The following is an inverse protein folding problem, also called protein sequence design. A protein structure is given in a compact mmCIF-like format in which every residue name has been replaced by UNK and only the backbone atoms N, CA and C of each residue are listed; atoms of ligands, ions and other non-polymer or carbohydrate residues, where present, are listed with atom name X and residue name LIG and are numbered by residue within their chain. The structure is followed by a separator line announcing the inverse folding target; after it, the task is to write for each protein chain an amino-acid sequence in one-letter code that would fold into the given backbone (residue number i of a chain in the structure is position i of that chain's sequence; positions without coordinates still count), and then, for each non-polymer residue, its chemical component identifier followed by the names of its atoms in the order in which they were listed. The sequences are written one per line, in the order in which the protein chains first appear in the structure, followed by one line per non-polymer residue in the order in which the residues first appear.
data_IF_901694313236
#
_entry.id   IF_901694313236
#
_cell.length_a   1.000
_cell.length_b   1.000
_cell.length_c   1.000
_cell.angle_alpha   90.00
_cell.angle_beta   90.00
_cell.angle_gamma   90.00
#
_symmetry.space_group_name_H-M   'P 1'
#
loop_
_entity.id
_entity.type
_entity.pdbx_description
1 polymer ?
#
# COMPACT_ATOMS: atom_id res chain seq x y z
N UNK A 1 3.29 9.95 22.71
CA UNK A 1 3.42 10.18 22.26
C UNK A 1 3.21 9.83 22.13
N UNK A 2 3.36 9.73 21.96
CA UNK A 2 2.99 9.58 21.16
C UNK A 2 2.78 9.54 20.74
N UNK A 3 2.38 9.92 20.49
CA UNK A 3 2.33 9.73 19.94
C UNK A 3 2.38 9.92 19.27
N UNK A 4 2.33 10.51 19.11
CA UNK A 4 2.49 10.39 18.61
C UNK A 4 2.90 9.95 17.38
N UNK A 5 3.60 9.79 17.50
CA UNK A 5 3.75 9.62 16.85
C UNK A 5 3.54 9.04 16.33
N UNK A 6 3.96 8.51 16.25
CA UNK A 6 3.77 7.02 15.61
C UNK A 6 2.85 7.56 15.01
N UNK A 7 2.31 8.48 15.29
CA UNK A 7 1.14 9.15 14.42
C UNK A 7 1.90 9.43 12.79
N UNK A 8 3.11 9.52 12.58
CA UNK A 8 3.37 9.85 11.75
C UNK A 8 3.35 9.17 10.36
N UNK A 9 3.78 7.97 11.02
CA UNK A 9 3.94 6.90 10.49
C UNK A 9 2.54 5.97 10.82
N UNK A 10 1.22 6.42 11.31
CA UNK A 10 0.16 5.94 11.50
C UNK A 10 -0.23 5.22 10.30
N UNK A 11 -0.53 4.23 10.42
CA UNK A 11 -1.21 3.33 9.21
C UNK A 11 -2.75 3.49 9.63
N UNK A 12 -2.84 3.75 8.20
CA UNK A 12 -4.86 4.38 8.57
C UNK A 12 -5.40 3.14 7.55
N UNK A 13 -6.70 2.03 8.32
CA UNK A 13 -7.19 0.85 7.23
C UNK A 13 -7.77 1.67 6.59
N UNK A 14 -7.37 0.60 5.82
CA UNK A 14 -8.44 1.08 4.13
C UNK A 14 -9.21 0.34 3.45
N UNK A 15 -9.89 0.11 2.60
CA UNK A 15 -10.41 -0.81 1.96
C UNK A 15 -10.19 -0.09 -0.16
N UNK A 16 -9.43 -0.38 0.08
CA UNK A 16 -9.28 0.19 -1.50
C UNK A 16 -8.32 -0.66 -2.23
N UNK A 17 -9.09 -1.07 -3.46
CA UNK A 17 -7.93 -1.90 -4.70
C UNK A 17 -6.98 -1.53 -5.21
N UNK A 18 -6.11 -2.36 -5.08
CA UNK A 18 -4.69 -1.93 -5.89
C UNK A 18 -4.30 -3.43 -7.25
N UNK A 19 -3.26 -2.39 -7.71
CA UNK A 19 -2.79 -3.33 -8.89
C UNK A 19 -1.31 -2.87 -8.98
N UNK A 20 -0.66 -4.13 -8.85
CA UNK A 20 1.14 -4.33 -8.79
C UNK A 20 1.30 -4.68 -9.97
N UNK A 21 2.48 -4.44 -10.24
CA UNK A 21 3.23 -4.83 -11.31
C UNK A 21 4.83 -5.45 -11.14
N UNK A 22 5.43 -6.84 -11.37
CA UNK A 22 6.89 -6.84 -10.94
C UNK A 22 7.54 -6.09 -12.44
N UNK A 23 8.57 -6.58 -12.25
CA UNK A 23 9.91 -5.91 -13.63
C UNK A 23 9.77 -7.24 -14.55
N UNK A 24 8.92 -8.69 -13.84
CA UNK A 24 8.97 -9.42 -15.34
C UNK A 24 7.66 -9.46 -15.67
N UNK A 25 6.91 -8.80 -15.25
CA UNK A 25 5.47 -8.72 -16.37
C UNK A 25 4.62 -8.91 -15.41
N UNK A 26 4.99 -9.21 -14.54
CA UNK A 26 3.27 -10.22 -13.35
C UNK A 26 2.42 -8.79 -12.58
N UNK A 27 1.22 -9.38 -13.04
CA UNK A 27 0.19 -8.09 -12.87
C UNK A 27 -0.84 -8.55 -11.85
N UNK A 28 -1.40 -8.41 -11.01
CA UNK A 28 -2.31 -8.83 -10.08
C UNK A 28 -2.80 -7.49 -8.87
N UNK A 29 -4.31 -8.14 -8.81
CA UNK A 29 -4.95 -7.21 -8.39
C UNK A 29 -5.08 -7.94 -7.22
N UNK A 30 -5.60 -6.61 -5.70
CA UNK A 30 -4.99 -6.58 -4.42
C UNK A 30 -5.73 -5.94 -3.60
N UNK A 31 -6.39 -6.79 -2.68
CA UNK A 31 -7.11 -5.76 -1.45
C UNK A 31 -6.30 -5.13 -0.78
N UNK A 32 -6.05 -3.33 -0.44
CA UNK A 32 -5.14 -2.86 0.24
C UNK A 32 -5.72 -2.29 1.33
N UNK A 33 -5.43 -3.03 2.74
CA UNK A 33 -6.13 -3.00 3.73
C UNK A 33 -5.17 -2.17 5.09
N UNK A 34 -4.17 -1.85 4.70
CA UNK A 34 -3.99 -0.08 5.55
C UNK A 34 -2.46 0.42 4.61
N UNK A 35 -2.86 1.70 4.89
CA UNK A 35 -1.57 2.74 4.28
C UNK A 35 -1.22 3.72 5.16
N UNK A 36 -0.11 3.74 4.67
CA UNK A 36 0.53 5.37 5.95
C UNK A 36 1.00 5.85 4.05
N UNK A 37 1.73 7.29 4.91
CA UNK A 37 2.47 8.03 3.35
C UNK A 37 4.20 7.06 3.12
N UNK A 38 4.78 6.04 3.79
CA UNK A 38 5.26 5.47 3.41
C UNK A 38 5.15 4.30 2.83
N UNK A 39 4.29 3.52 2.91
CA UNK A 39 3.87 2.17 2.70
C UNK A 39 2.61 2.03 2.75
N UNK A 40 2.47 0.50 2.46
CA UNK A 40 0.81 -0.23 2.68
C UNK A 40 1.01 -1.58 2.65
N UNK A 41 -0.05 -2.19 3.13
CA UNK A 41 -0.08 -3.76 3.65
C UNK A 41 -1.29 -4.17 2.51
N UNK A 42 -1.06 -5.02 1.49
CA UNK A 42 -2.08 -5.62 0.77
C UNK A 42 -2.13 -7.33 1.22
N UNK A 43 -3.23 -7.51 0.84
CA UNK A 43 -3.25 -8.83 0.94
C UNK A 43 -3.49 -9.69 -0.86
N UNK A 44 -2.34 -10.50 -0.68
CA UNK A 44 -1.98 -11.42 -1.71
C UNK A 44 -1.95 -13.27 -1.21
N UNK A 45 -2.95 -14.19 -0.94
CA UNK A 45 -2.60 -15.22 -0.38
C UNK A 45 -1.56 -16.05 -1.38
N UNK A 46 -1.60 -15.83 -2.73
CA UNK A 46 -0.74 -16.95 -2.81
C UNK A 46 0.37 -15.81 -4.01
N UNK A 47 0.98 -14.81 -3.03
CA UNK A 47 2.34 -14.10 -3.91
C UNK A 47 3.31 -14.51 -3.82
N UNK A 48 3.74 -14.28 -4.58
CA UNK A 48 5.39 -15.36 -4.86
C UNK A 48 6.32 -13.75 -4.58
N UNK A 49 6.12 -13.20 -3.88
CA UNK A 49 7.00 -11.72 -3.52
C UNK A 49 7.90 -12.45 -2.51
N UNK A 50 9.18 -11.82 -2.00
CA UNK A 50 9.83 -12.29 -1.05
C UNK A 50 10.67 -10.61 -1.30
N UNK A 51 10.90 -10.36 0.50
CA UNK A 51 11.37 -9.15 0.58
C UNK A 51 12.75 -8.69 -0.19
N UNK A 52 12.33 -7.44 -0.56
CA UNK A 52 14.06 -7.15 -1.24
C UNK A 52 13.11 -7.08 -2.60
N UNK A 53 12.00 -7.65 -3.12
CA UNK A 53 11.46 -7.34 -4.42
C UNK A 53 11.01 -5.63 -4.58
N UNK A 54 11.16 -5.66 -6.22
CA UNK A 54 10.63 -3.87 -6.70
C UNK A 54 9.43 -4.63 -7.18
N UNK A 55 8.56 -3.42 -6.51
CA UNK A 55 6.88 -3.47 -7.45
C UNK A 55 6.68 -1.97 -8.12
N UNK A 56 5.91 -2.04 -9.06
CA UNK A 56 4.97 -0.67 -8.88
C UNK A 56 3.63 -1.03 -9.07
N UNK A 57 2.68 -0.07 -7.73
CA UNK A 57 1.84 -0.42 -7.36
C UNK A 57 0.66 1.03 -7.54
N UNK A 58 -0.74 0.38 -8.11
CA UNK A 58 -1.24 1.42 -8.52
C UNK A 58 -2.41 1.37 -7.25
N UNK A 59 -2.92 2.68 -6.72
CA UNK A 59 -3.98 2.61 -5.54
C UNK A 59 -5.25 3.02 -6.30
N UNK A 60 -6.21 2.09 -6.61
CA UNK A 60 -6.96 2.73 -7.61
C UNK A 60 -6.46 3.16 -8.95
N UNK A 61 -7.12 4.14 -9.60
CA UNK A 61 -5.87 5.24 -10.71
C UNK A 61 -4.94 5.89 -10.37
N UNK A 62 -4.86 5.73 -9.49
CA UNK A 62 -3.53 6.52 -8.88
C UNK A 62 -2.01 5.90 -9.08
N UNK A 63 -1.29 6.94 -9.27
CA UNK A 63 0.21 5.91 -9.24
C UNK A 63 0.64 5.89 -10.93
N UNK A 64 1.49 4.73 -11.27
CA UNK A 64 2.10 3.76 -10.32
C UNK A 64 3.64 3.83 -9.55
N UNK A 65 3.48 3.67 -7.91
CA UNK A 65 4.13 4.13 -7.27
C UNK A 65 5.63 2.73 -7.21
N UNK A 66 6.38 3.63 -7.63
CA UNK A 66 7.56 2.38 -6.83
C UNK A 66 7.65 1.77 -5.17
N UNK A 67 7.57 0.86 -5.07
CA UNK A 67 7.86 0.15 -3.97
C UNK A 67 8.58 -1.26 -3.66
N UNK A 68 9.04 -1.38 -2.68
CA UNK A 68 9.89 -2.65 -2.14
C UNK A 68 9.15 -3.30 -1.64
N UNK A 69 8.96 -4.59 -1.59
CA UNK A 69 8.31 -5.27 -0.67
C UNK A 69 9.88 -5.43 1.11
N UNK A 70 8.65 -5.57 2.06
CA UNK A 70 9.79 -5.65 3.11
C UNK A 70 9.20 -6.85 3.75
N UNK A 71 8.63 -7.37 3.30
CA UNK A 71 7.95 -8.85 4.49
C UNK A 71 6.99 -8.96 3.99
N UNK A 72 6.67 -10.54 4.00
CA UNK A 72 5.53 -11.19 3.36
C UNK A 72 4.87 -12.13 4.72
N UNK A 73 3.78 -12.20 5.42
CA UNK A 73 3.34 -13.28 6.23
C UNK A 73 1.95 -13.13 6.32
N UNK A 74 1.81 -14.94 6.25
CA UNK A 74 0.38 -15.01 6.22
C UNK A 74 -0.74 -14.72 5.13
N UNK A 75 -0.20 -14.68 3.75
CA UNK A 75 -0.79 -13.91 2.96
C UNK A 75 -0.93 -12.09 3.06
N UNK A 76 0.29 -11.82 3.54
CA UNK A 76 0.23 -10.37 3.53
C UNK A 76 1.14 -9.85 3.31
N UNK A 77 1.37 -9.06 2.56
CA UNK A 77 3.03 -8.32 2.12
C UNK A 77 2.67 -6.57 2.28
N UNK A 78 3.90 -6.34 2.88
CA UNK A 78 3.95 -5.12 3.31
C UNK A 78 4.95 -4.61 2.04
N UNK A 79 4.76 -3.15 1.81
CA UNK A 79 5.46 -2.84 1.34
C UNK A 79 6.30 -1.40 1.07
N UNK A 80 6.85 -1.00 1.15
CA UNK A 80 7.24 0.76 1.58
C UNK A 80 8.01 1.17 0.38
N UNK A 81 7.17 2.63 0.42
CA UNK A 81 7.27 3.43 -1.15
C UNK A 81 8.50 4.11 -1.62
N UNK A 82 8.77 3.90 -2.66
CA UNK A 82 10.58 4.76 -2.63
C UNK A 82 10.26 5.77 -2.38
N UNK A 83 9.17 6.46 -2.72
CA UNK A 83 9.16 8.29 -2.20
C UNK A 83 7.66 8.17 -1.40
N UNK A 84 7.85 8.89 -0.90
CA UNK A 84 6.83 9.35 0.51
C UNK A 84 6.02 9.69 -0.21
N UNK A 85 4.49 9.43 -0.30
CA UNK A 85 3.21 10.11 -0.46
C UNK A 85 3.14 11.11 -0.53
N UNK A 86 2.88 11.92 -1.45
CA UNK A 86 2.51 13.18 -1.45
C UNK A 86 1.15 13.66 -0.70
N UNK A 87 1.18 14.51 1.01
CA UNK A 87 0.32 13.89 1.69
C UNK A 87 -1.04 14.78 1.04
N UNK A 88 -1.54 15.20 -0.16
CA UNK A 88 -2.66 15.74 -0.29
C UNK A 88 -3.09 14.33 -1.13
N UNK A 89 -2.17 13.50 -2.01
CA UNK A 89 -2.60 12.38 -2.43
C UNK A 89 -2.98 11.33 -1.25
N UNK A 90 -2.36 10.90 -0.56
CA UNK A 90 -2.63 10.22 0.72
C UNK A 90 -4.14 10.39 1.18
N UNK A 91 -4.44 11.60 1.47
CA UNK A 91 -5.99 12.11 2.12
C UNK A 91 -6.69 11.87 1.47
N UNK A 92 -6.99 12.00 -0.29
CA UNK A 92 -7.30 11.87 -1.26
C UNK A 92 -7.96 9.92 -0.85
N UNK A 93 -6.79 9.46 -1.17
CA UNK A 93 -6.87 7.56 -1.07
C UNK A 93 -7.75 7.34 0.11
N UNK A 94 -7.13 7.85 1.44
CA UNK A 94 -7.61 7.41 2.61
C UNK A 94 -9.29 8.01 2.88
N UNK A 95 -9.74 9.33 2.55
CA UNK A 95 -10.93 10.39 2.32
C UNK A 95 -12.01 10.13 1.71
N UNK A 96 -11.61 9.74 0.26
CA UNK A 96 -12.51 10.10 -1.23
C UNK A 96 -12.54 8.69 -1.11
N UNK A 97 -11.28 7.29 -1.60
CA UNK A 97 -11.42 6.14 -2.18
C UNK A 97 -11.92 4.75 -1.24
N UNK A 98 -11.16 5.10 -0.19
CA UNK A 98 -11.24 4.16 1.02
C UNK A 98 -12.98 3.46 1.32
N UNK A 99 -13.12 2.88 1.00
CA UNK A 99 -14.76 2.17 1.38
C UNK A 99 -14.97 2.07 2.61
N UNK A 100 -14.44 2.59 3.82
CA UNK A 100 -14.67 2.80 5.47
C UNK A 100 -15.15 4.11 5.41
N UNK A 101 -14.72 4.89 4.39
CA UNK A 101 -15.08 6.29 4.41
C UNK A 101 -16.43 7.00 4.24
N UNK A 102 -17.34 5.90 3.28
CA UNK A 102 -18.37 6.09 2.96
C UNK A 102 -19.57 6.45 3.35
N UNK A 103 -19.28 6.11 5.20
CA UNK A 103 -20.30 5.66 5.94
C UNK A 103 -20.86 7.37 6.08
#
# INVERSE_FOLDING_TARGET
MFMGEGRKDGRHPIEVWGHYRTPSGLKRDVPIKDLSETGCRFYDKFSSLLPGAEITLRIETLGPFPATVRWQEGGYVGVEFQHRLYGPTFDHIVLRLSGASRL
#
